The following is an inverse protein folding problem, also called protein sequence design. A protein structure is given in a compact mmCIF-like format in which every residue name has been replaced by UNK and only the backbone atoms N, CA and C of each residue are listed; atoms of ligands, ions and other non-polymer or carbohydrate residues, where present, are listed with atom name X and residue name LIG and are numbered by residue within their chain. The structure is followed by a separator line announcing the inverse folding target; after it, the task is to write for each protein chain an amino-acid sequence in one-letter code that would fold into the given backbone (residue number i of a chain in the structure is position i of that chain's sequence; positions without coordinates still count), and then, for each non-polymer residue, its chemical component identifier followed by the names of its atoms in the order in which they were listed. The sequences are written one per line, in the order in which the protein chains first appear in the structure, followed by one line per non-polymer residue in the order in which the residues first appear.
data_IF_077754799123
#
_entry.id   IF_077754799123
#
_cell.length_a   1.000
_cell.length_b   1.000
_cell.length_c   1.000
_cell.angle_alpha   90.00
_cell.angle_beta   90.00
_cell.angle_gamma   90.00
#
_symmetry.space_group_name_H-M   'P 1'
#
loop_
_entity.id
_entity.type
_entity.pdbx_description
1 polymer ?
#
# COMPACT_ATOMS: atom_id res chain seq x y z
N UNK A 1 14.20 -4.37 -0.15
CA UNK A 1 12.72 -3.43 0.36
C UNK A 1 11.69 -4.62 0.43
N UNK A 2 11.53 -4.73 1.66
CA UNK A 2 10.07 -6.15 1.56
C UNK A 2 9.03 -5.12 2.50
N UNK A 3 7.66 -5.49 1.50
CA UNK A 3 6.39 -4.74 2.68
C UNK A 3 5.45 -6.06 2.43
N UNK A 4 4.24 -6.09 3.56
CA UNK A 4 3.58 -6.35 3.05
C UNK A 4 2.95 -6.38 1.84
N UNK A 5 1.62 -7.94 1.12
CA UNK A 5 1.08 -7.03 0.04
C UNK A 5 -0.48 -8.15 0.17
N UNK A 6 -1.61 -7.42 -0.32
CA UNK A 6 -2.84 -7.96 -0.16
C UNK A 6 -3.12 -7.76 -1.36
N UNK A 7 -4.50 -7.86 -1.89
CA UNK A 7 -5.62 -6.95 -3.44
C UNK A 7 -5.05 -5.48 -3.55
N UNK A 8 -4.82 -5.22 -4.98
CA UNK A 8 -4.16 -3.80 -5.52
C UNK A 8 -5.46 -3.53 -5.75
N UNK A 9 -5.89 -1.93 -5.10
CA UNK A 9 -6.43 -0.93 -4.93
C UNK A 9 -5.79 0.22 -5.68
N UNK A 10 -5.81 0.88 -6.83
CA UNK A 10 -4.80 2.12 -7.92
C UNK A 10 -6.15 3.14 -7.17
N UNK A 11 -5.66 3.97 -6.19
CA UNK A 11 -6.35 5.55 -6.21
C UNK A 11 -5.94 6.45 -6.47
N UNK A 12 -6.33 7.16 -7.36
CA UNK A 12 -6.25 8.75 -7.44
C UNK A 12 -6.92 9.43 -6.01
N UNK A 13 -6.28 10.37 -5.49
CA UNK A 13 -7.02 10.93 -4.63
C UNK A 13 -6.96 12.65 -4.70
N UNK A 14 -8.44 12.89 -5.04
CA UNK A 14 -8.49 14.90 -5.62
C UNK A 14 -8.42 15.18 -4.46
N UNK A 15 -8.06 16.55 -4.65
CA UNK A 15 -7.58 17.47 -3.65
C UNK A 15 -8.01 17.47 -2.60
N UNK A 16 -8.33 17.96 -1.67
CA UNK A 16 -8.32 17.89 0.05
C UNK A 16 -8.75 16.80 0.65
N UNK A 17 -7.97 16.12 1.46
CA UNK A 17 -8.14 15.30 2.54
C UNK A 17 -7.15 15.90 3.83
N UNK A 18 -7.39 16.30 4.68
CA UNK A 18 -6.53 16.70 6.29
C UNK A 18 -5.46 16.03 6.47
N UNK A 19 -5.31 14.77 5.39
CA UNK A 19 -3.45 13.73 6.08
C UNK A 19 -2.73 14.76 4.53
N UNK A 20 -2.76 15.45 3.91
CA UNK A 20 -1.28 15.74 3.06
C UNK A 20 -1.57 17.29 2.17
N UNK A 21 -0.79 18.19 2.39
CA UNK A 21 -0.28 19.30 2.40
C UNK A 21 -0.61 19.60 1.22
N UNK A 22 -0.90 21.42 1.05
CA UNK A 22 -2.15 22.13 -0.47
C UNK A 22 -1.11 21.77 -1.56
N UNK A 23 -0.83 21.42 -1.93
CA UNK A 23 0.08 20.85 -3.51
C UNK A 23 0.18 19.59 -3.39
N UNK A 24 -0.46 19.13 -4.53
CA UNK A 24 -1.41 17.68 -5.02
C UNK A 24 -0.41 16.80 -5.19
N UNK A 25 -0.79 15.30 -4.36
CA UNK A 25 0.35 14.52 -4.18
C UNK A 25 -0.74 13.20 -5.70
N UNK A 26 0.51 12.47 -5.68
CA UNK A 26 -0.53 11.20 -6.30
C UNK A 26 0.50 9.94 -5.54
N UNK A 27 -0.35 9.27 -5.09
CA UNK A 27 0.23 8.04 -3.97
C UNK A 27 -0.74 6.51 -4.74
N UNK A 28 0.39 5.65 -4.12
CA UNK A 28 -0.03 4.72 -4.87
C UNK A 28 0.11 3.68 -3.32
N UNK A 29 -0.78 2.61 -3.49
CA UNK A 29 -1.35 2.25 -1.74
C UNK A 29 -2.35 1.10 -1.99
N UNK A 30 -2.95 0.37 -1.05
CA UNK A 30 -3.90 -0.46 -1.30
C UNK A 30 -4.85 -0.46 -0.31
N UNK A 31 -5.97 -0.77 -0.30
CA UNK A 31 -7.16 -0.88 0.58
C UNK A 31 -7.22 -2.14 1.44
N UNK A 32 -6.65 -2.30 2.56
CA UNK A 32 -7.12 -3.54 3.76
C UNK A 32 -7.96 -3.30 4.66
N UNK A 33 -8.82 -4.16 4.82
CA UNK A 33 -10.00 -4.65 5.71
C UNK A 33 -9.06 -4.87 7.26
N UNK A 34 -9.71 -3.99 8.26
CA UNK A 34 -8.87 -4.50 9.44
C UNK A 34 -10.16 -5.60 10.37
N UNK A 35 -9.91 -6.87 10.82
CA UNK A 35 -10.49 -7.32 11.97
C UNK A 35 -10.72 -6.65 13.25
N UNK A 36 -11.31 -7.41 14.12
CA UNK A 36 -10.90 -7.04 15.60
C UNK A 36 -9.96 -6.37 16.42
N UNK A 37 -9.18 -7.51 15.68
CA UNK A 37 -8.05 -7.30 16.49
C UNK A 37 -7.00 -6.56 15.45
N UNK A 38 -7.20 -5.90 14.54
CA UNK A 38 -6.61 -5.07 13.73
C UNK A 38 -5.60 -5.41 12.50
N UNK A 39 -6.22 -6.77 12.27
CA UNK A 39 -5.15 -7.78 11.71
C UNK A 39 -5.66 -7.54 10.23
N UNK A 40 -5.35 -7.29 8.89
CA UNK A 40 -6.29 -7.13 7.88
C UNK A 40 -6.37 -8.44 7.19
N UNK A 41 -7.60 -8.55 6.77
CA UNK A 41 -8.61 -9.53 6.56
C UNK A 41 -9.02 -9.28 4.65
N UNK A 42 -8.36 -10.16 4.29
CA UNK A 42 -9.17 -10.14 2.13
C UNK A 42 -10.61 -10.50 1.98
N UNK A 43 -11.14 -11.58 3.24
CA UNK A 43 -12.61 -12.03 3.29
C UNK A 43 -13.18 -10.81 3.47
N UNK A 44 -13.18 -9.96 4.09
CA UNK A 44 -14.06 -8.93 4.71
C UNK A 44 -13.50 -7.67 3.81
N UNK A 45 -12.90 -7.75 3.18
CA UNK A 45 -12.45 -6.45 1.91
C UNK A 45 -13.21 -6.65 1.00
N UNK A 46 -13.64 -8.24 0.67
CA UNK A 46 -14.12 -8.94 -0.42
C UNK A 46 -15.60 -8.94 -0.45
N UNK A 47 -16.08 -9.30 1.24
CA UNK A 47 -17.85 -8.69 1.55
C UNK A 47 -17.78 -7.32 1.06
N UNK A 48 -16.89 -6.95 1.82
CA UNK A 48 -17.55 -5.09 1.38
C UNK A 48 -17.58 -5.00 -0.14
N UNK A 49 -16.45 -5.30 -0.75
CA UNK A 49 -16.59 -5.12 -2.23
C UNK A 49 -17.81 -5.78 -2.83
N UNK A 50 -18.03 -6.99 -2.58
CA UNK A 50 -19.57 -7.32 -3.15
C UNK A 50 -20.57 -6.17 -2.84
N UNK A 51 -20.53 -6.32 -1.31
CA UNK A 51 -21.85 -5.64 -0.79
C UNK A 51 -21.81 -4.34 -1.98
N UNK A 52 -21.08 -3.33 -1.50
CA UNK A 52 -21.02 -2.16 -2.82
C UNK A 52 -21.94 -2.37 -3.86
N UNK A 53 -21.34 -3.60 -4.74
CA UNK A 53 -21.39 -3.65 -6.33
C UNK A 53 -22.87 -4.18 -6.07
N UNK A 54 -23.42 -4.52 -5.09
CA UNK A 54 -24.61 -5.12 -5.17
C UNK A 54 -25.58 -4.04 -4.78
N UNK A 55 -25.23 -2.81 -4.73
CA UNK A 55 -25.72 -1.55 -4.12
C UNK A 55 -26.39 -1.18 -2.69
N UNK A 56 -25.89 -2.16 -2.11
CA UNK A 56 -25.52 -2.50 -0.59
C UNK A 56 -25.06 -1.43 0.25
N UNK A 57 -25.12 -1.14 1.36
CA UNK A 57 -24.11 -0.56 2.73
C UNK A 57 -23.20 -1.08 3.08
N UNK A 58 -22.00 -0.85 2.72
CA UNK A 58 -20.81 -1.82 2.82
C UNK A 58 -20.63 -0.90 4.64
N UNK A 59 -20.48 -1.30 5.33
CA UNK A 59 -19.62 -0.55 6.88
C UNK A 59 -18.51 -0.52 6.33
N UNK A 60 -17.86 1.21 6.44
CA UNK A 60 -16.72 1.34 5.98
C UNK A 60 -15.78 1.91 7.33
N UNK A 61 -16.23 0.81 8.45
CA UNK A 61 -15.69 0.66 9.61
C UNK A 61 -14.29 -0.32 9.29
N UNK A 62 -13.34 -0.19 9.34
CA UNK A 62 -11.75 -1.11 9.32
C UNK A 62 -11.24 -1.24 8.00
N UNK A 63 -11.70 -0.19 7.15
CA UNK A 63 -11.31 -0.04 5.89
C UNK A 63 -10.38 1.30 6.13
N UNK A 64 -8.64 0.48 5.68
CA UNK A 64 -7.83 1.38 5.76
C UNK A 64 -7.29 1.79 4.19
N UNK A 65 -6.64 2.89 4.11
CA UNK A 65 -5.85 3.06 2.58
C UNK A 65 -3.82 3.01 3.23
N UNK A 66 -3.43 1.17 2.82
CA UNK A 66 -1.89 1.59 3.25
C UNK A 66 -1.02 1.94 1.85
N UNK A 67 -0.38 3.22 2.24
CA UNK A 67 0.86 3.90 0.86
C UNK A 67 1.67 3.64 1.01
N UNK A 68 2.65 2.70 -0.15
CA UNK A 68 3.15 2.39 -0.26
C UNK A 68 4.38 3.24 -1.52
N UNK A 69 3.73 3.98 -1.82
CA UNK A 69 4.56 5.03 -3.26
C UNK A 69 4.16 6.22 -3.04
N UNK A 70 5.09 7.13 -3.90
CA UNK A 70 4.81 8.77 -3.98
C UNK A 70 5.12 8.74 -5.37
N UNK A 71 4.15 9.06 -6.81
CA UNK A 71 4.28 9.38 -7.94
C UNK A 71 4.29 10.60 -8.58
N UNK A 72 4.07 11.69 -7.60
CA UNK A 72 3.90 12.74 -8.09
C UNK A 72 3.85 14.10 -6.50
N UNK A 73 4.97 14.78 -6.10
CA UNK A 73 4.51 15.86 -5.26
C UNK A 73 4.72 17.14 -5.94
N UNK A 74 3.83 18.10 -5.89
CA UNK A 74 3.88 19.51 -5.54
C UNK A 74 4.77 19.88 -7.08
N UNK A 75 4.10 19.94 -8.33
CA UNK A 75 4.32 19.82 -9.63
C UNK A 75 5.00 19.15 -10.13
N UNK A 76 5.79 18.07 -9.41
CA UNK A 76 6.90 17.29 -10.00
C UNK A 76 6.76 15.75 -10.31
N UNK A 77 6.87 15.11 -11.23
CA UNK A 77 6.52 13.79 -11.31
C UNK A 77 8.15 13.25 -10.41
N UNK A 78 7.90 12.14 -10.03
CA UNK A 78 8.38 11.05 -9.23
C UNK A 78 8.69 10.17 -9.96
N UNK A 79 8.33 9.63 -10.59
CA UNK A 79 8.22 8.26 -12.01
C UNK A 79 10.02 7.69 -11.78
N UNK A 80 10.74 9.17 -11.98
CA UNK A 80 12.05 8.23 -13.06
C UNK A 80 12.92 8.67 -11.64
N UNK A 81 12.59 8.44 -10.29
CA UNK A 81 13.22 8.90 -9.03
C UNK A 81 13.32 7.37 -8.51
N UNK A 82 14.33 7.05 -7.87
CA UNK A 82 14.60 5.87 -7.27
C UNK A 82 13.35 5.91 -5.45
N UNK A 83 13.15 4.09 -5.50
CA UNK A 83 11.72 4.26 -4.68
C UNK A 83 12.02 4.41 -3.38
N UNK A 84 13.46 3.94 -2.74
CA UNK A 84 14.39 4.81 -1.59
C UNK A 84 13.97 6.11 -1.46
N UNK A 85 13.81 7.21 -2.81
CA UNK A 85 13.90 8.15 -2.28
C UNK A 85 11.95 8.57 -2.12
N UNK A 86 11.20 8.05 -2.86
CA UNK A 86 9.95 8.22 -3.00
C UNK A 86 9.73 7.45 -1.66
N UNK A 87 9.92 6.40 -1.24
CA UNK A 87 9.27 6.14 0.16
C UNK A 87 9.91 7.15 1.54
N UNK A 88 11.19 8.20 1.10
CA UNK A 88 11.58 9.01 1.43
C UNK A 88 10.66 10.09 2.05
N UNK A 89 10.72 10.59 0.88
CA UNK A 89 9.21 11.82 0.30
C UNK A 89 7.90 11.47 0.96
N UNK A 90 7.72 10.39 0.96
CA UNK A 90 6.21 9.65 1.25
C UNK A 90 5.99 9.68 3.01
N UNK A 91 6.89 9.19 3.42
CA UNK A 91 6.84 9.23 4.78
C UNK A 91 7.34 10.76 5.68
N UNK A 92 7.78 11.61 4.69
CA UNK A 92 7.26 13.12 5.29
C UNK A 92 6.47 13.70 5.56
N UNK A 93 5.33 13.42 3.98
CA UNK A 93 4.29 13.70 3.42
C UNK A 93 3.05 13.13 4.16
N UNK A 94 2.68 12.06 4.18
CA UNK A 94 1.90 11.61 4.92
C UNK A 94 1.71 11.11 6.20
N UNK A 95 0.22 12.13 7.06
CA UNK A 95 0.56 11.83 8.28
C UNK A 95 -0.40 10.90 8.50
N UNK A 96 -0.07 9.71 9.11
CA UNK A 96 -1.20 8.48 9.47
C UNK A 96 -2.36 9.18 10.22
N UNK A 97 -3.26 8.71 10.16
CA UNK A 97 -4.91 8.79 9.98
C UNK A 97 -5.50 7.39 10.33
N UNK A 98 -6.91 7.66 11.18
CA UNK A 98 -7.68 6.40 11.01
C UNK A 98 -8.01 5.49 9.62
N UNK A 99 -7.84 5.88 8.80
CA UNK A 99 -7.86 5.70 7.29
C UNK A 99 -6.63 5.84 6.31
N UNK A 100 -5.93 6.66 7.17
CA UNK A 100 -4.78 6.74 5.94
C UNK A 100 -3.41 6.20 6.70
N UNK A 101 -2.74 5.38 6.25
CA UNK A 101 -1.07 4.92 6.69
C UNK A 101 0.63 4.28 5.70
N UNK A 102 0.96 5.20 5.93
CA UNK A 102 2.26 4.64 5.83
C UNK A 102 2.54 3.10 6.42
N UNK A 103 2.50 2.29 4.90
CA UNK A 103 3.28 1.29 4.08
C UNK A 103 4.80 0.85 4.95
N UNK A 104 4.83 -0.14 5.93
CA UNK A 104 6.35 0.42 6.43
C UNK A 104 7.03 -0.93 5.59
N UNK A 105 8.31 -1.18 5.55
CA UNK A 105 8.64 -2.07 4.90
C UNK A 105 10.21 -2.21 6.03
N UNK A 106 10.67 -3.57 5.06
CA UNK A 106 12.21 -3.96 6.02
C UNK A 106 13.23 -3.65 4.77
N UNK A 107 14.53 -2.83 4.85
CA UNK A 107 15.29 -2.48 3.86
C UNK A 107 16.02 -3.98 3.68
N UNK A 108 16.67 -4.53 5.04
CA UNK A 108 17.72 -5.37 4.74
C UNK A 108 16.40 -6.79 5.67
N UNK A 109 17.15 -7.73 5.53
CA UNK A 109 16.53 -9.28 6.01
C UNK A 109 15.01 -9.63 5.43
N UNK A 110 15.21 -9.77 4.33
CA UNK A 110 13.71 -9.79 3.41
C UNK A 110 13.45 -11.30 3.32
N UNK A 111 14.53 -12.26 4.08
CA UNK A 111 13.83 -13.87 4.39
C UNK A 111 13.53 -14.15 5.51
N UNK A 112 14.30 -13.49 6.69
CA UNK A 112 13.82 -13.13 8.35
C UNK A 112 12.29 -12.27 7.98
N UNK A 113 11.91 -11.46 7.10
CA UNK A 113 10.77 -11.06 7.23
C UNK A 113 9.95 -12.01 6.25
N UNK A 114 9.89 -12.26 5.73
CA UNK A 114 9.67 -13.82 4.69
C UNK A 114 8.65 -14.99 5.44
N UNK A 115 10.05 -14.89 6.56
CA UNK A 115 9.72 -16.24 7.73
C UNK A 115 8.72 -15.65 8.72
N UNK A 116 9.15 -14.55 9.38
CA UNK A 116 7.96 -13.55 10.01
C UNK A 116 6.48 -13.48 9.68
N UNK A 117 6.09 -13.17 7.84
CA UNK A 117 5.03 -13.33 7.54
C UNK A 117 4.50 -14.68 7.12
N UNK A 118 4.83 -15.95 7.31
CA UNK A 118 4.42 -16.93 7.50
C UNK A 118 3.48 -17.33 8.49
N UNK A 119 4.29 -16.67 9.94
CA UNK A 119 3.87 -16.85 11.00
C UNK A 119 2.78 -16.24 11.18
N UNK A 120 2.33 -14.91 10.71
CA UNK A 120 1.06 -14.20 10.36
C UNK A 120 -0.01 -14.60 9.56
N UNK A 121 0.35 -16.04 8.78
CA UNK A 121 -0.53 -16.17 7.65
C UNK A 121 -1.12 -15.10 6.84
N UNK A 122 -0.43 -14.20 6.64
CA UNK A 122 -0.63 -13.45 5.49
C UNK A 122 -0.82 -13.69 4.07
N UNK A 123 -1.06 -13.62 3.22
CA UNK A 123 -0.76 -13.59 1.38
C UNK A 123 0.79 -13.70 1.35
N UNK A 124 1.58 -12.93 1.65
CA UNK A 124 2.57 -12.99 1.00
C UNK A 124 3.12 -11.79 1.32
N UNK A 125 4.87 -11.69 0.74
CA UNK A 125 5.34 -10.07 0.44
C UNK A 125 5.29 -9.02 -0.49
N UNK A 126 5.38 -8.53 -0.84
CA UNK A 126 6.80 -7.97 -1.98
C UNK A 126 7.68 -6.93 -1.93
N UNK A 127 8.36 -7.55 -2.41
CA UNK A 127 10.06 -7.40 -2.79
C UNK A 127 10.37 -6.38 -3.83
N UNK A 128 10.96 -4.80 -3.28
CA UNK A 128 10.61 -4.22 -4.47
C UNK A 128 12.37 -3.39 -4.61
N UNK A 129 13.16 -3.56 -5.71
CA UNK A 129 14.49 -3.00 -6.04
C UNK A 129 14.42 -1.99 -5.37
N UNK A 130 15.57 -1.57 -4.56
CA UNK A 130 15.62 -0.32 -3.46
C UNK A 130 16.09 1.24 -4.72
N UNK A 131 16.35 0.50 -5.73
CA UNK A 131 16.81 1.75 -6.70
C UNK A 131 16.18 1.65 -7.89
N UNK A 132 14.77 1.25 -8.04
CA UNK A 132 14.11 0.79 -9.65
C UNK A 132 13.20 2.19 -9.57
N UNK A 133 12.78 2.69 -10.72
CA UNK A 133 11.66 3.52 -10.98
C UNK A 133 10.96 3.16 -11.19
N UNK A 134 9.42 4.09 -10.94
CA UNK A 134 8.36 3.31 -11.05
C UNK A 134 7.75 3.14 -12.62
N UNK A 135 7.02 2.04 -12.64
CA UNK A 135 7.13 2.06 -14.80
C UNK A 135 5.44 1.81 -14.54
N UNK A 136 4.46 2.61 -15.21
CA UNK A 136 3.16 2.97 -15.25
C UNK A 136 2.94 2.01 -16.07
N UNK A 137 1.80 0.72 -16.03
CA UNK A 137 1.49 -0.42 -16.33
C UNK A 137 1.87 -1.36 -17.34
N UNK A 138 3.37 -1.47 -16.56
CA UNK A 138 4.12 -2.49 -16.60
C UNK A 138 4.38 -3.31 -15.21
N UNK A 139 4.57 -4.82 -15.96
CA UNK A 139 4.96 -5.97 -14.60
C UNK A 139 6.51 -6.36 -14.99
N UNK A 140 7.06 -5.65 -13.82
CA UNK A 140 8.64 -5.58 -14.15
C UNK A 140 9.36 -6.67 -13.07
N UNK A 141 10.64 -6.87 -13.21
CA UNK A 141 11.08 -8.20 -12.08
C UNK A 141 12.03 -6.98 -10.67
N UNK A 142 11.43 -5.80 -10.88
CA UNK A 142 11.71 -5.05 -9.98
C UNK A 142 11.10 -5.23 -8.79
N UNK A 143 9.57 -5.06 -8.63
CA UNK A 143 8.71 -5.64 -7.81
C UNK A 143 8.18 -6.93 -7.80
N UNK A 144 8.26 -7.59 -7.05
CA UNK A 144 8.67 -9.39 -7.05
C UNK A 144 7.28 -9.46 -6.06
N UNK A 145 6.13 -10.37 -6.36
CA UNK A 145 5.25 -10.30 -5.18
C UNK A 145 5.41 -11.79 -4.97
N UNK A 146 5.63 -12.42 -3.88
CA UNK A 146 6.37 -13.50 -3.42
C UNK A 146 4.74 -13.98 -2.50
N UNK A 147 4.53 -14.97 -3.10
CA UNK A 147 3.38 -15.78 -2.45
C UNK A 147 3.34 -16.72 -1.32
N UNK A 148 3.06 -16.62 -0.16
CA UNK A 148 3.25 -17.91 1.39
C UNK A 148 1.96 -18.80 0.77
N UNK A 149 2.88 -19.45 0.54
CA UNK A 149 1.70 -21.01 -0.11
C UNK A 149 1.39 -21.65 1.15
N UNK A 150 0.61 -22.20 1.75
CA UNK A 150 0.47 -23.45 2.57
C UNK A 150 1.42 -24.72 2.38
#
# INVERSE_FOLDING_TARGET
MAGLGCGRVGATMPRRTSAISLAGAIVDGEIVALDEQGNSDFGILQEQISAVRAGRRSATSGLIYEVFDLLYLDGRSLLEVPLEDRKRLLKSVIKSTPHVRFASHVETDGVEFYEAAKKLHVEGIVAKHRRSRYEPGRRTTTWLKIKIRP
#
